data_IF_084062154387
#
_entry.id   IF_084062154387
#
_cell.length_a   1.000
_cell.length_b   1.000
_cell.length_c   1.000
_cell.angle_alpha   90.00
_cell.angle_beta   90.00
_cell.angle_gamma   90.00
#
_symmetry.space_group_name_H-M   'P 1'
#
loop_
_entity.id
_entity.type
_entity.pdbx_description
1 polymer ?
#
# COMPACT_ATOMS: atom_id res chain seq x y z
N UNK A 1 -11.20 6.88 11.80
CA UNK A 1 -10.91 5.76 12.99
C UNK A 1 -12.16 4.89 12.70
N UNK A 2 -11.81 3.44 11.85
CA UNK A 2 -12.82 2.68 12.00
C UNK A 2 -13.55 2.71 13.03
N UNK A 3 -15.19 2.70 12.54
CA UNK A 3 -16.47 2.79 13.96
C UNK A 3 -16.22 0.95 13.70
N UNK A 4 -15.67 0.60 15.19
CA UNK A 4 -16.28 -0.67 15.22
C UNK A 4 -17.87 -0.42 15.77
N UNK A 5 -18.92 -1.04 15.08
CA UNK A 5 -20.43 -1.22 15.46
C UNK A 5 -20.49 -2.64 15.59
N UNK A 6 -20.87 -2.98 16.65
CA UNK A 6 -21.64 -4.33 17.50
C UNK A 6 -22.60 -3.94 17.09
N UNK A 7 -23.43 -4.78 16.39
CA UNK A 7 -24.91 -5.43 15.86
C UNK A 7 -25.42 -5.06 17.21
N UNK A 8 -26.50 -4.58 17.37
CA UNK A 8 -27.64 -4.12 18.43
C UNK A 8 -27.50 -5.39 18.80
N UNK A 9 -27.15 -5.99 20.15
CA UNK A 9 -27.83 -7.17 20.59
C UNK A 9 -29.47 -7.63 20.77
N UNK A 10 -30.26 -6.28 20.70
CA UNK A 10 -31.90 -6.28 20.62
C UNK A 10 -32.05 -5.54 19.15
N UNK A 11 -32.76 -6.42 18.37
CA UNK A 11 -33.36 -6.45 17.19
C UNK A 11 -34.61 -5.07 17.54
N UNK A 12 -33.85 -3.39 17.99
CA UNK A 12 -35.08 -2.09 17.74
C UNK A 12 -34.73 -1.17 16.63
N UNK A 13 -36.27 -1.22 16.19
CA UNK A 13 -35.82 -0.23 14.77
C UNK A 13 -35.70 1.16 15.01
N UNK A 14 -35.63 1.27 15.79
CA UNK A 14 -35.41 2.92 16.49
C UNK A 14 -33.58 3.31 16.69
N UNK A 15 -33.33 2.40 16.79
CA UNK A 15 -31.48 2.31 16.75
C UNK A 15 -31.44 2.80 18.13
N UNK A 16 -29.78 2.76 18.50
CA UNK A 16 -29.49 3.28 19.75
C UNK A 16 -29.59 4.85 20.66
N UNK A 17 -29.88 5.72 19.41
CA UNK A 17 -29.87 7.63 19.42
C UNK A 17 -31.57 7.90 19.12
N UNK A 18 -32.31 6.55 19.27
CA UNK A 18 -34.04 6.79 18.70
C UNK A 18 -34.32 7.36 17.55
N UNK A 19 -33.21 7.14 16.55
CA UNK A 19 -34.26 7.66 15.57
C UNK A 19 -34.17 7.03 14.42
N UNK A 20 -33.68 5.73 14.49
CA UNK A 20 -33.53 4.74 13.68
C UNK A 20 -32.20 4.61 12.93
N UNK A 21 -31.90 2.83 12.26
CA UNK A 21 -30.63 2.59 11.19
C UNK A 21 -30.56 3.77 10.26
N UNK A 22 -29.97 4.37 10.02
CA UNK A 22 -29.25 5.16 8.94
C UNK A 22 -29.58 4.25 7.75
N UNK A 23 -30.52 3.79 7.11
CA UNK A 23 -30.07 3.12 5.98
C UNK A 23 -29.58 3.74 4.31
N UNK A 24 -28.34 3.20 4.59
CA UNK A 24 -27.04 3.16 3.78
C UNK A 24 -26.23 1.80 3.61
N UNK A 25 -26.21 0.72 4.27
CA UNK A 25 -25.59 -0.28 4.28
C UNK A 25 -26.21 -1.38 4.11
N UNK A 26 -26.86 -1.01 2.43
CA UNK A 26 -27.20 -2.47 1.39
C UNK A 26 -26.41 -3.79 1.51
N UNK A 27 -25.24 -3.92 2.14
CA UNK A 27 -24.65 -5.35 1.76
C UNK A 27 -24.45 -5.54 3.15
N UNK A 28 -24.86 -5.10 3.95
CA UNK A 28 -24.43 -5.66 6.06
C UNK A 28 -24.76 -6.52 6.85
N UNK A 29 -25.41 -7.82 5.80
CA UNK A 29 -26.46 -8.66 6.57
C UNK A 29 -26.01 -9.89 5.99
N UNK A 30 -24.79 -10.53 5.85
CA UNK A 30 -24.77 -12.25 5.93
C UNK A 30 -23.82 -11.90 7.39
N UNK A 31 -24.98 -12.61 8.29
CA UNK A 31 -24.31 -13.85 9.52
C UNK A 31 -23.32 -13.51 10.19
N UNK A 32 -22.35 -12.52 10.07
CA UNK A 32 -21.38 -12.30 10.75
C UNK A 32 -21.67 -11.43 11.81
N UNK A 33 -21.25 -11.40 13.76
CA UNK A 33 -21.69 -10.92 14.18
C UNK A 33 -20.52 -9.29 14.26
N UNK A 34 -19.56 -9.45 14.15
CA UNK A 34 -18.89 -8.00 13.73
C UNK A 34 -18.85 -6.99 12.70
N UNK A 35 -19.20 -6.20 12.58
CA UNK A 35 -19.35 -5.16 12.06
C UNK A 35 -18.40 -4.46 11.73
N UNK A 36 -16.96 -4.76 11.47
CA UNK A 36 -16.20 -3.88 10.72
C UNK A 36 -16.59 -4.14 8.95
N UNK A 37 -16.02 -2.86 8.40
CA UNK A 37 -16.61 -2.80 6.94
C UNK A 37 -16.67 -4.01 6.09
N UNK A 38 -18.04 -3.48 5.74
CA UNK A 38 -18.47 -4.13 4.73
C UNK A 38 -17.22 -4.68 3.62
N UNK A 39 -17.26 -6.32 3.90
CA UNK A 39 -16.27 -7.02 3.15
C UNK A 39 -16.19 -6.55 1.42
N UNK A 40 -14.87 -5.77 0.77
CA UNK A 40 -15.82 -5.58 -0.81
C UNK A 40 -15.30 -6.90 -1.37
N UNK A 41 -16.23 -7.55 -1.80
CA UNK A 41 -15.85 -8.98 -2.70
C UNK A 41 -15.79 -8.44 -4.19
N UNK A 42 -15.65 -7.05 -4.64
CA UNK A 42 -15.58 -6.95 -6.16
C UNK A 42 -14.30 -5.50 -5.54
N UNK A 43 -13.27 -5.41 -6.60
CA UNK A 43 -12.77 -3.83 -7.00
C UNK A 43 -13.71 -2.81 -6.54
N UNK A 44 -14.46 -2.91 -7.75
CA UNK A 44 -15.30 -1.57 -7.91
C UNK A 44 -16.31 -1.40 -6.84
N UNK A 45 -16.21 -2.19 -5.73
CA UNK A 45 -16.82 -1.74 -4.20
C UNK A 45 -16.10 -0.48 -3.05
N UNK A 46 -15.15 -0.31 -3.37
CA UNK A 46 -14.07 0.23 -2.47
C UNK A 46 -13.65 1.29 -3.38
N UNK A 47 -13.83 2.18 -4.45
CA UNK A 47 -13.66 3.43 -5.08
C UNK A 47 -14.32 3.96 -4.38
N UNK A 48 -13.64 5.64 -3.83
CA UNK A 48 -14.31 6.23 -3.38
C UNK A 48 -14.11 7.67 -4.96
N UNK A 49 -15.65 7.65 -5.33
CA UNK A 49 -15.70 8.65 -5.97
C UNK A 49 -15.15 10.12 -6.30
N UNK A 50 -14.91 10.52 -5.41
CA UNK A 50 -14.04 12.06 -4.92
C UNK A 50 -12.88 11.62 -5.10
N UNK A 51 -12.42 11.00 -4.64
CA UNK A 51 -10.77 10.69 -4.31
C UNK A 51 -10.10 9.83 -5.50
N UNK A 52 -10.71 8.67 -5.78
CA UNK A 52 -10.16 7.80 -6.66
C UNK A 52 -9.41 6.71 -5.51
N UNK A 53 -9.44 6.94 -4.18
CA UNK A 53 -8.67 5.90 -3.50
C UNK A 53 -9.31 4.77 -3.08
N UNK A 54 -8.25 3.76 -3.13
CA UNK A 54 -9.14 2.41 -2.88
C UNK A 54 -8.80 2.38 -0.80
N UNK A 55 -10.12 3.43 -0.46
CA UNK A 55 -10.41 3.33 1.01
C UNK A 55 -11.52 3.03 1.76
N UNK A 56 -11.50 2.74 2.85
CA UNK A 56 -12.98 2.74 3.78
C UNK A 56 -13.41 4.17 3.62
N UNK A 57 -13.70 4.87 2.57
CA UNK A 57 -14.07 6.87 2.92
C UNK A 57 -12.72 6.59 3.51
N UNK A 58 -13.27 8.06 4.77
CA UNK A 58 -12.04 8.64 5.63
C UNK A 58 -11.21 7.88 6.48
N UNK A 59 -11.36 6.84 6.56
CA UNK A 59 -11.08 5.84 7.49
C UNK A 59 -9.91 4.96 6.76
N UNK A 60 -8.50 4.67 6.83
CA UNK A 60 -7.55 4.17 6.63
C UNK A 60 -7.84 2.58 7.13
N UNK A 61 -6.97 1.55 6.68
CA UNK A 61 -6.94 0.12 7.18
C UNK A 61 -6.49 0.29 8.59
N UNK A 62 -6.90 -0.70 9.63
CA UNK A 62 -5.80 -0.73 10.71
C UNK A 62 -4.53 -0.82 10.63
N UNK A 63 -3.50 -0.19 10.63
CA UNK A 63 -2.07 -0.84 10.94
C UNK A 63 -1.48 -0.67 11.95
N UNK A 64 -1.40 -2.14 12.57
CA UNK A 64 -0.70 -2.62 13.53
C UNK A 64 -0.03 -1.34 14.71
N UNK A 65 -0.54 -1.60 15.98
CA UNK A 65 -0.01 -1.12 16.92
C UNK A 65 0.20 0.78 16.58
N UNK A 66 0.76 0.71 15.65
CA UNK A 66 1.78 1.88 15.60
C UNK A 66 0.82 3.86 15.22
N UNK A 67 -0.78 4.00 15.25
CA UNK A 67 -0.88 4.63 15.10
C UNK A 67 -1.34 4.69 16.59
N UNK A 68 -0.83 5.45 17.51
CA UNK A 68 -1.34 6.61 18.76
C UNK A 68 -2.51 6.86 18.93
N UNK A 69 -3.81 6.22 19.43
CA UNK A 69 -5.26 7.09 19.34
C UNK A 69 -4.94 8.20 19.62
N UNK A 70 -5.09 9.09 18.80
CA UNK A 70 -4.98 10.42 18.41
C UNK A 70 -6.41 11.02 19.37
N UNK A 71 -6.44 11.63 20.24
CA UNK A 71 -7.47 11.93 20.79
C UNK A 71 -8.29 12.60 19.41
N UNK A 72 -9.98 12.70 18.88
CA UNK A 72 -10.56 14.05 18.57
C UNK A 72 -10.84 14.63 19.66
N UNK A 73 -10.26 15.85 18.94
CA UNK A 73 -10.24 17.41 19.65
C UNK A 73 -11.65 17.00 20.39
N UNK A 74 -12.25 16.94 21.74
CA UNK A 74 -13.27 17.07 22.03
C UNK A 74 -14.07 15.45 22.01
N UNK A 75 -13.73 14.60 22.28
CA UNK A 75 -13.63 13.36 22.08
C UNK A 75 -14.05 12.97 24.05
N UNK A 76 -15.29 12.43 24.17
CA UNK A 76 -15.81 11.67 25.45
C UNK A 76 -15.03 11.24 26.01
N UNK A 77 -14.63 11.24 27.49
CA UNK A 77 -13.86 10.17 27.80
C UNK A 77 -14.29 8.67 27.85
N UNK A 78 -15.02 8.85 27.36
CA UNK A 78 -16.24 7.08 27.04
C UNK A 78 -16.12 7.05 25.86
N UNK A 79 -15.40 7.72 25.25
CA UNK A 79 -15.39 7.11 24.04
C UNK A 79 -14.50 6.10 23.87
N UNK A 80 -14.60 4.43 23.41
CA UNK A 80 -14.03 3.81 23.12
C UNK A 80 -13.02 3.84 22.06
N UNK A 81 -11.86 3.56 22.98
CA UNK A 81 -10.70 3.40 22.01
C UNK A 81 -10.16 2.29 21.40
N UNK A 82 -10.27 2.19 20.72
CA UNK A 82 -10.27 0.92 19.59
C UNK A 82 -8.84 0.93 18.91
N UNK A 83 -8.34 -0.01 19.83
CA UNK A 83 -6.71 -0.32 20.00
C UNK A 83 -6.75 -1.19 18.27
N UNK A 84 -6.12 -0.73 17.21
CA UNK A 84 -6.15 -1.71 16.27
C UNK A 84 -5.45 -2.91 16.27
N UNK A 85 -4.72 -3.48 17.49
CA UNK A 85 -4.30 -4.88 17.67
C UNK A 85 -5.34 -5.71 18.38
N UNK A 86 -6.41 -5.25 18.46
CA UNK A 86 -7.44 -6.21 18.94
C UNK A 86 -9.00 -5.95 18.03
N UNK A 87 -8.94 -5.63 17.47
CA UNK A 87 -9.83 -5.30 15.93
C UNK A 87 -9.57 -6.93 15.53
N UNK A 88 -11.12 -7.66 15.58
CA UNK A 88 -11.04 -8.54 15.08
C UNK A 88 -10.62 -9.25 14.03
N UNK A 89 -11.21 -7.79 12.79
CA UNK A 89 -10.66 -8.12 11.83
C UNK A 89 -9.31 -8.11 11.41
N UNK A 90 -8.75 -7.04 11.87
CA UNK A 90 -7.05 -7.04 12.02
C UNK A 90 -6.54 -8.20 12.53
N UNK A 91 -7.11 -8.70 13.59
CA UNK A 91 -6.29 -10.20 14.24
C UNK A 91 -6.72 -11.51 13.23
N UNK A 92 -7.60 -11.67 12.73
CA UNK A 92 -8.21 -12.39 11.02
C UNK A 92 -7.20 -12.25 10.17
N UNK A 93 -6.91 -11.15 9.63
CA UNK A 93 -5.95 -10.37 9.09
C UNK A 93 -4.26 -10.86 9.09
N UNK A 94 -4.09 -11.00 10.15
CA UNK A 94 -2.48 -11.16 10.95
C UNK A 94 -2.70 -13.18 10.95
N UNK A 95 -3.73 -13.62 11.62
CA UNK A 95 -3.91 -15.13 11.56
C UNK A 95 -4.14 -15.74 10.08
N UNK A 96 -4.80 -14.98 9.13
CA UNK A 96 -4.48 -15.67 7.66
C UNK A 96 -3.15 -15.29 6.93
N UNK A 97 -2.51 -16.02 6.08
CA UNK A 97 -1.33 -15.90 5.49
C UNK A 97 -0.93 -15.03 4.54
N UNK A 98 -0.04 -14.65 4.48
CA UNK A 98 0.70 -13.59 2.94
C UNK A 98 -0.01 -14.33 1.81
N UNK A 99 -0.21 -13.15 1.09
CA UNK A 99 -0.93 -12.91 -0.25
C UNK A 99 -0.29 -14.48 -0.84
N UNK A 100 -0.76 -15.18 -1.31
CA UNK A 100 -0.39 -16.81 -1.23
C UNK A 100 0.33 -16.65 -3.00
N UNK A 101 1.47 -17.08 -2.82
CA UNK A 101 2.25 -17.16 -4.17
C UNK A 101 2.23 -15.67 -4.78
N UNK A 102 3.36 -14.82 -3.60
CA UNK A 102 4.11 -13.55 -3.88
C UNK A 102 4.35 -13.86 -5.17
N UNK A 103 5.04 -13.43 -6.38
CA UNK A 103 5.48 -13.33 -7.70
C UNK A 103 7.29 -12.87 -6.95
N UNK A 104 8.20 -14.52 -6.56
CA UNK A 104 9.53 -13.96 -6.73
C UNK A 104 10.22 -13.18 -4.87
N UNK A 105 10.87 -12.43 -4.80
CA UNK A 105 11.36 -11.13 -3.91
C UNK A 105 10.97 -10.15 -4.43
N UNK A 106 9.86 -9.74 -5.51
CA UNK A 106 9.50 -8.76 -5.80
C UNK A 106 8.66 -7.29 -5.09
N UNK A 107 9.63 -6.44 -5.05
CA UNK A 107 8.64 -5.68 -3.56
C UNK A 107 8.23 -4.84 -4.61
N UNK A 108 7.46 -4.57 -5.52
CA UNK A 108 6.58 -4.24 -6.10
C UNK A 108 6.24 -4.79 -7.07
N UNK A 109 4.17 -4.80 -7.55
CA UNK A 109 3.89 -5.09 -8.66
C UNK A 109 2.54 -4.23 -9.04
N UNK A 110 2.33 -4.77 -10.44
CA UNK A 110 1.74 -3.86 -10.80
C UNK A 110 0.24 -5.36 -10.92
N UNK A 111 -0.93 -4.60 -10.10
CA UNK A 111 -2.33 -5.29 -10.08
C UNK A 111 -3.09 -4.69 -11.27
N UNK A 112 -3.75 -5.74 -11.86
CA UNK A 112 -4.63 -6.01 -12.85
C UNK A 112 -5.94 -6.79 -12.49
N UNK A 113 -7.11 -5.81 -12.47
CA UNK A 113 -8.10 -6.11 -11.92
C UNK A 113 -9.05 -7.08 -13.08
N UNK A 114 -9.47 -8.11 -13.02
CA UNK A 114 -9.91 -8.77 -14.00
C UNK A 114 -11.25 -9.11 -12.71
N UNK A 115 -12.83 -9.11 -13.83
CA UNK A 115 -13.80 -10.10 -13.50
C UNK A 115 -13.68 -11.53 -13.04
N UNK A 116 -14.30 -12.42 -12.73
CA UNK A 116 -14.42 -13.80 -12.61
C UNK A 116 -15.00 -14.05 -13.86
N UNK A 117 -14.32 -15.32 -14.25
CA UNK A 117 -15.60 -15.79 -15.85
C UNK A 117 -16.82 -16.42 -14.67
N UNK A 118 -17.70 -16.38 -16.21
CA UNK A 118 -18.80 -16.85 -15.63
C UNK A 118 -18.83 -18.16 -15.35
N UNK A 119 -20.08 -18.50 -14.59
CA UNK A 119 -19.73 -20.10 -13.87
C UNK A 119 -20.62 -20.88 -15.05
N UNK A 120 -20.00 -21.92 -16.07
CA UNK A 120 -21.02 -22.09 -17.00
C UNK A 120 -22.17 -23.10 -16.14
N UNK A 121 -23.30 -22.35 -17.48
CA UNK A 121 -24.68 -23.05 -16.96
C UNK A 121 -25.36 -22.23 -16.14
N UNK A 122 -24.64 -21.44 -15.18
CA UNK A 122 -25.17 -20.38 -13.83
C UNK A 122 -25.80 -19.00 -15.09
N UNK A 123 -27.17 -18.50 -14.80
CA UNK A 123 -28.10 -17.44 -15.53
C UNK A 123 -28.31 -16.36 -14.61
N UNK A 124 -28.39 -16.62 -13.41
CA UNK A 124 -29.85 -16.13 -12.43
C UNK A 124 -29.36 -15.48 -11.16
N UNK A 125 -28.35 -16.58 -10.41
CA UNK A 125 -27.01 -16.26 -9.14
C UNK A 125 -25.30 -16.88 -9.80
N UNK A 126 -25.13 -16.33 -10.62
CA UNK A 126 -23.64 -17.21 -10.67
C UNK A 126 -22.65 -16.43 -9.32
N UNK A 127 -22.07 -17.43 -8.70
CA UNK A 127 -21.26 -17.04 -7.73
C UNK A 127 -20.16 -16.26 -8.26
N UNK A 128 -19.55 -16.47 -9.63
CA UNK A 128 -18.47 -15.36 -10.00
C UNK A 128 -18.87 -13.96 -10.03
N UNK A 129 -20.41 -13.64 -10.08
CA UNK A 129 -20.98 -12.34 -10.60
C UNK A 129 -20.65 -11.66 -9.46
N UNK A 130 -19.81 -10.37 -9.53
CA UNK A 130 -19.54 -9.20 -8.33
C UNK A 130 -18.49 -10.23 -7.35
N UNK A 131 -17.54 -10.68 -8.39
CA UNK A 131 -15.99 -11.25 -7.60
C UNK A 131 -14.86 -10.64 -9.08
N UNK A 132 -13.87 -10.04 -8.13
CA UNK A 132 -12.71 -10.15 -9.48
C UNK A 132 -11.29 -10.44 -8.75
N UNK A 133 -10.95 -11.00 -9.12
CA UNK A 133 -9.37 -11.37 -9.19
C UNK A 133 -8.88 -10.38 -9.71
N UNK A 134 -6.78 -10.29 -9.02
CA UNK A 134 -6.19 -9.23 -9.58
C UNK A 134 -4.99 -10.03 -10.17
N UNK A 135 -4.66 -9.77 -11.61
CA UNK A 135 -3.90 -10.50 -12.09
C UNK A 135 -2.37 -9.57 -12.00
N UNK A 136 -0.97 -10.49 -10.96
CA UNK A 136 0.09 -9.69 -11.04
C UNK A 136 0.98 -9.61 -12.31
N UNK A 137 1.43 -8.38 -12.13
CA UNK A 137 2.70 -7.76 -13.16
C UNK A 137 3.71 -7.54 -12.61
N UNK A 138 4.80 -7.76 -13.01
CA UNK A 138 6.21 -6.63 -12.77
C UNK A 138 5.78 -5.52 -13.38
N UNK A 139 6.59 -4.93 -12.56
CA UNK A 139 6.54 -3.03 -12.98
C UNK A 139 6.88 -2.96 -14.17
N UNK A 140 7.39 -3.43 -15.15
CA UNK A 140 7.91 -3.67 -16.62
C UNK A 140 6.45 -4.14 -17.38
N UNK A 141 5.35 -4.46 -16.84
CA UNK A 141 4.25 -5.07 -17.62
C UNK A 141 4.52 -6.81 -17.36
N UNK A 142 5.33 -7.24 -17.28
CA UNK A 142 5.36 -8.94 -17.57
C UNK A 142 4.29 -9.46 -16.31
N UNK A 143 3.73 -10.42 -17.33
CA UNK A 143 2.62 -11.30 -16.51
C UNK A 143 3.16 -12.33 -15.75
N UNK A 144 3.38 -11.96 -14.41
CA UNK A 144 3.52 -13.05 -13.54
C UNK A 144 2.91 -15.04 -13.29
N UNK A 145 1.91 -14.82 -13.90
CA UNK A 145 0.96 -15.98 -14.08
C UNK A 145 0.52 -16.35 -12.75
N UNK A 146 0.66 -15.08 -11.83
CA UNK A 146 -0.26 -15.32 -10.38
C UNK A 146 -1.22 -14.58 -10.57
N UNK A 147 -2.43 -15.06 -10.58
CA UNK A 147 -3.50 -14.35 -9.90
C UNK A 147 -4.04 -14.31 -8.78
N UNK A 148 -4.69 -13.41 -7.73
CA UNK A 148 -4.71 -13.47 -6.42
C UNK A 148 -6.05 -12.55 -5.85
N UNK A 149 -7.32 -13.51 -5.25
CA UNK A 149 -8.79 -13.09 -5.02
C UNK A 149 -8.43 -11.24 -4.42
N UNK A 150 -9.14 -10.79 -5.12
CA UNK A 150 -9.65 -9.44 -4.58
C UNK A 150 -9.73 -9.89 -2.95
N UNK A 151 -10.58 -10.31 -2.67
CA UNK A 151 -10.88 -9.87 -1.23
C UNK A 151 -9.80 -10.56 -0.16
N UNK A 152 -8.30 -11.45 -0.78
CA UNK A 152 -7.36 -12.01 0.18
C UNK A 152 -6.15 -10.74 -0.09
N UNK A 153 -6.43 -10.62 -1.19
CA UNK A 153 -5.42 -9.32 -1.56
C UNK A 153 -5.45 -7.61 -0.72
N UNK A 154 -7.77 -7.71 -0.47
CA UNK A 154 -7.66 -6.70 0.48
C UNK A 154 -7.38 -6.29 1.69
N UNK A 155 -7.32 -7.72 2.53
CA UNK A 155 -6.78 -7.66 3.58
C UNK A 155 -5.21 -7.83 3.85
N UNK A 156 -4.77 -8.09 3.09
CA UNK A 156 -3.16 -8.43 3.19
C UNK A 156 -2.68 -7.49 4.05
N UNK A 157 -2.38 -7.81 5.10
CA UNK A 157 -1.57 -6.14 6.00
C UNK A 157 0.19 -6.40 5.33
N UNK A 158 0.76 -7.18 5.10
CA UNK A 158 1.98 -7.21 4.35
C UNK A 158 2.31 -6.36 3.14
N UNK A 159 1.34 -5.63 2.57
CA UNK A 159 0.88 -5.13 1.03
C UNK A 159 0.25 -3.53 1.27
N UNK A 160 0.75 -2.55 0.56
CA UNK A 160 -0.10 -1.35 0.27
C UNK A 160 -0.44 -1.09 -1.20
N UNK A 161 -1.43 -0.67 -0.96
CA UNK A 161 -1.80 -0.33 -2.60
C UNK A 161 -1.89 1.25 -3.17
N UNK A 162 -1.54 1.51 -4.07
CA UNK A 162 -1.91 3.10 -4.64
C UNK A 162 -3.01 3.47 -5.25
N UNK A 163 -3.51 4.59 -5.40
CA UNK A 163 -4.71 4.97 -6.16
C UNK A 163 -4.85 4.30 -7.42
N UNK A 164 -6.16 3.72 -7.58
CA UNK A 164 -6.60 2.98 -9.44
C UNK A 164 -6.11 4.30 -10.36
N UNK A 165 -5.76 3.76 -11.15
CA UNK A 165 -5.42 4.35 -12.38
C UNK A 165 -6.32 3.12 -13.57
N UNK A 166 -6.10 3.88 -14.99
CA UNK A 166 -7.15 3.33 -16.06
C UNK A 166 -5.63 3.13 -17.33
N UNK A 167 -4.70 1.72 -17.46
CA UNK A 167 -3.64 1.40 -18.60
C UNK A 167 -4.88 0.96 -19.52
N UNK A 168 -4.29 0.78 -20.61
CA UNK A 168 -4.84 -0.10 -21.86
C UNK A 168 -5.66 -1.27 -21.86
N UNK A 169 -5.00 -2.28 -20.46
CA UNK A 169 -5.70 -3.04 -20.12
C UNK A 169 -6.65 -3.66 -19.25
N UNK A 170 -7.21 -2.49 -18.29
CA UNK A 170 -8.31 -1.78 -17.68
C UNK A 170 -7.88 -0.89 -16.36
N UNK A 171 -8.78 -1.25 -14.96
CA UNK A 171 -8.62 -0.89 -13.96
C UNK A 171 -6.74 -1.24 -13.40
N UNK A 172 -6.44 -0.70 -13.03
CA UNK A 172 -5.06 -0.80 -12.52
C UNK A 172 -4.28 -0.17 -11.13
N UNK A 173 -3.66 -0.73 -10.38
CA UNK A 173 -3.11 -0.13 -9.20
C UNK A 173 -1.61 -0.25 -8.79
N UNK A 174 -0.71 0.03 -8.42
CA UNK A 174 0.60 -0.49 -7.95
C UNK A 174 0.21 -1.25 -6.24
N UNK A 175 1.06 -2.48 -6.20
CA UNK A 175 0.80 -3.01 -4.87
C UNK A 175 2.67 -2.73 -4.36
N UNK A 176 2.82 -2.37 -3.35
CA UNK A 176 3.64 -2.44 -2.75
C UNK A 176 3.88 -3.39 -1.89
N UNK A 177 5.29 -4.10 -1.40
CA UNK A 177 5.25 -5.30 -0.35
C UNK A 177 5.97 -4.24 0.63
N UNK A 178 5.47 -4.80 2.07
CA UNK A 178 6.08 -4.21 3.30
C UNK A 178 6.91 -4.70 3.98
N UNK A 179 8.55 -4.65 3.81
CA UNK A 179 9.33 -5.58 4.26
C UNK A 179 9.27 -5.76 6.01
N UNK A 180 9.57 -6.69 6.67
CA UNK A 180 9.31 -6.84 7.39
C UNK A 180 10.82 -6.73 8.43
N UNK A 181 12.13 -6.73 7.31
CA UNK A 181 13.31 -6.42 8.11
C UNK A 181 13.25 -4.85 8.11
N UNK A 182 12.41 -4.25 7.59
CA UNK A 182 12.48 -2.89 7.86
C UNK A 182 12.98 -2.36 9.51
N UNK A 183 11.88 -2.84 10.53
CA UNK A 183 11.81 -2.16 11.62
C UNK A 183 13.40 -2.63 12.48
N UNK A 184 14.14 -3.15 11.71
CA UNK A 184 15.62 -3.57 12.21
C UNK A 184 16.80 -2.66 11.05
N UNK A 185 16.43 -2.00 10.54
CA UNK A 185 17.14 -1.36 9.61
C UNK A 185 17.25 0.44 10.11
N UNK A 186 18.72 0.79 9.74
CA UNK A 186 19.22 1.53 10.28
C UNK A 186 19.17 2.98 9.28
N UNK A 187 18.29 4.08 9.62
CA UNK A 187 18.74 5.48 8.75
C UNK A 187 19.23 6.37 9.64
N UNK A 188 20.40 6.65 9.43
CA UNK A 188 21.38 7.99 9.73
C UNK A 188 20.77 9.27 9.16
N UNK A 189 20.12 10.36 9.65
CA UNK A 189 19.26 11.80 9.23
C UNK A 189 20.43 12.63 9.56
N UNK A 190 20.72 13.36 8.84
CA UNK A 190 21.50 14.72 9.41
C UNK A 190 20.99 16.32 8.44
N UNK A 191 20.16 17.10 9.22
CA UNK A 191 20.08 18.33 8.73
C UNK A 191 20.83 19.22 8.47
N UNK A 192 21.18 19.68 6.51
CA UNK A 192 22.12 20.93 6.79
C UNK A 192 21.32 21.46 6.46
N UNK A 193 21.80 23.23 6.11
CA UNK A 193 21.40 24.21 5.90
C UNK A 193 20.42 24.34 4.74
N UNK A 194 20.80 23.91 3.43
CA UNK A 194 20.20 23.82 2.09
C UNK A 194 19.39 22.48 1.58
N UNK A 195 19.75 21.26 2.59
CA UNK A 195 19.36 19.88 2.38
C UNK A 195 18.86 18.94 3.91
N UNK A 196 18.11 18.12 3.54
CA UNK A 196 18.45 16.55 4.12
C UNK A 196 18.80 15.36 3.65
N UNK A 197 20.19 15.20 4.47
CA UNK A 197 20.59 13.76 3.77
C UNK A 197 20.61 12.54 4.62
N UNK A 198 20.51 11.84 4.50
CA UNK A 198 19.77 10.00 4.78
C UNK A 198 20.84 9.15 4.37
N UNK A 199 21.65 8.23 4.95
CA UNK A 199 21.87 7.51 4.84
C UNK A 199 21.57 5.94 5.00
N UNK A 200 21.34 5.33 4.79
CA UNK A 200 20.64 3.43 4.55
C UNK A 200 21.44 2.71 4.77
N UNK A 201 21.21 2.20 5.74
CA UNK A 201 22.34 0.58 5.78
C UNK A 201 21.39 -0.32 6.21
N UNK A 202 22.34 -1.92 5.58
CA UNK A 202 21.89 -3.01 6.17
C UNK A 202 22.17 -3.47 7.14
N UNK A 203 21.68 -4.36 8.14
CA UNK A 203 21.84 -4.49 9.46
C UNK A 203 23.14 -4.76 9.70
N UNK A 204 24.15 -5.46 9.29
CA UNK A 204 25.60 -5.28 8.96
C UNK A 204 26.33 -4.12 9.55
N UNK A 205 26.19 -2.71 9.25
CA UNK A 205 25.97 -1.28 8.73
C UNK A 205 27.03 -1.46 7.76
N UNK A 206 26.88 -1.85 7.26
CA UNK A 206 27.04 -1.49 5.30
C UNK A 206 26.04 -0.81 4.70
N UNK A 207 26.83 0.33 3.93
CA UNK A 207 25.96 1.35 3.39
C UNK A 207 25.20 1.00 2.13
N UNK A 208 24.24 1.02 2.02
CA UNK A 208 23.19 0.96 1.28
C UNK A 208 22.58 2.18 -0.08
N UNK A 209 22.62 2.99 0.32
CA UNK A 209 22.06 3.91 0.07
C UNK A 209 22.26 5.44 0.23
N UNK A 210 22.96 6.60 -0.27
CA UNK A 210 21.90 8.00 0.15
C UNK A 210 21.49 8.91 -0.37
N UNK A 211 20.22 9.52 0.25
CA UNK A 211 19.26 10.58 -0.48
C UNK A 211 19.82 11.58 0.31
N UNK A 212 19.46 12.89 -0.89
CA UNK A 212 19.61 14.03 -0.41
C UNK A 212 18.46 15.00 -0.66
N UNK A 213 17.36 15.36 0.19
CA UNK A 213 16.52 15.92 -0.29
C UNK A 213 16.64 17.25 0.18
N UNK A 214 16.23 17.90 -0.96
CA UNK A 214 15.86 19.55 -1.21
C UNK A 214 14.84 19.85 -1.14
N UNK A 215 14.39 20.81 0.08
CA UNK A 215 12.96 21.58 0.28
C UNK A 215 12.65 20.44 1.68
N UNK A 216 11.25 19.96 2.07
CA UNK A 216 10.75 19.34 3.16
C UNK A 216 10.78 18.05 2.45
N UNK A 217 11.36 17.02 3.33
CA UNK A 217 11.35 15.62 3.10
C UNK A 217 9.92 15.18 2.63
N UNK A 218 9.63 14.94 1.34
CA UNK A 218 8.41 14.37 1.24
C UNK A 218 8.04 12.70 2.06
N UNK A 219 8.78 12.55 2.87
CA UNK A 219 8.55 10.88 3.32
C UNK A 219 8.78 10.94 4.44
N UNK A 220 8.52 10.27 5.54
CA UNK A 220 9.13 9.99 6.99
C UNK A 220 10.07 8.75 6.98
N UNK A 221 10.36 8.73 8.22
CA UNK A 221 11.19 7.48 8.60
C UNK A 221 11.04 6.27 8.22
N UNK A 222 10.15 5.78 8.52
CA UNK A 222 9.60 4.28 8.24
C UNK A 222 9.53 4.29 6.42
N UNK A 223 9.02 5.27 6.15
CA UNK A 223 9.70 4.71 3.96
C UNK A 223 11.01 4.35 3.43
N UNK A 224 11.50 5.11 4.17
CA UNK A 224 13.24 4.82 4.80
C UNK A 224 13.56 3.33 4.99
N UNK A 225 12.87 3.08 5.88
CA UNK A 225 13.68 1.61 6.21
C UNK A 225 13.03 0.59 6.00
N UNK A 226 12.02 0.75 5.14
CA UNK A 226 11.18 -0.34 4.12
C UNK A 226 12.49 -0.41 3.38
N UNK A 227 12.49 1.41 2.21
CA UNK A 227 13.93 1.10 1.29
C UNK A 227 15.16 0.82 1.35
N UNK A 228 15.50 0.72 2.78
CA UNK A 228 16.93 0.18 3.35
C UNK A 228 16.83 -1.57 3.42
N UNK A 229 15.36 -1.91 3.87
CA UNK A 229 15.26 -2.87 3.52
C UNK A 229 15.01 -4.22 2.87
N UNK A 230 14.76 -3.58 1.68
CA UNK A 230 14.65 -3.65 0.13
C UNK A 230 15.46 -3.98 -0.46
N UNK A 231 16.57 -2.67 -0.37
CA UNK A 231 17.81 -2.85 -0.90
C UNK A 231 19.22 -3.82 -0.55
N UNK A 232 18.44 -4.38 1.12
CA UNK A 232 19.49 -5.11 1.80
C UNK A 232 18.90 -6.58 0.99
N UNK A 233 18.19 -7.07 0.96
CA UNK A 233 17.71 -7.87 0.15
C UNK A 233 18.55 -8.44 -1.18
N UNK A 234 18.37 -7.57 -1.70
CA UNK A 234 19.22 -7.34 -3.20
C UNK A 234 20.68 -7.69 -3.27
N UNK A 235 21.25 -7.14 -1.97
CA UNK A 235 22.57 -7.43 -1.96
C UNK A 235 23.15 -8.80 -1.67
N UNK A 236 22.58 -9.56 -0.85
CA UNK A 236 22.66 -10.84 -0.82
C UNK A 236 22.37 -11.74 -1.76
N UNK A 237 21.79 -11.54 -2.97
CA UNK A 237 21.58 -12.22 -4.23
C UNK A 237 22.65 -11.63 -5.21
N UNK A 238 23.36 -13.40 -5.36
CA UNK A 238 24.30 -13.58 -6.60
C UNK A 238 24.06 -12.72 -7.67
N UNK A 239 24.57 -11.93 -8.67
CA UNK A 239 24.26 -11.07 -9.43
C UNK A 239 23.54 -12.30 -10.55
N UNK A 240 22.61 -12.32 -10.93
CA UNK A 240 22.00 -12.94 -11.89
C UNK A 240 22.70 -12.38 -13.54
N UNK A 241 23.01 -12.96 -14.04
CA UNK A 241 24.02 -12.98 -15.55
C UNK A 241 24.07 -12.02 -15.88
N UNK A 242 25.12 -11.26 -16.21
CA UNK A 242 25.88 -10.60 -17.25
C UNK A 242 25.59 -8.70 -17.19
N UNK A 243 26.22 -8.55 -17.75
CA UNK A 243 25.82 -6.88 -17.74
C UNK A 243 24.57 -6.34 -18.38
N UNK A 244 23.67 -6.88 -17.81
CA UNK A 244 22.41 -6.20 -18.04
C UNK A 244 22.54 -4.77 -17.84
N UNK A 245 21.85 -3.91 -19.60
CA UNK A 245 22.05 -2.65 -19.46
C UNK A 245 20.86 -2.05 -18.55
N UNK A 246 21.51 -1.32 -17.77
CA UNK A 246 20.67 -0.82 -16.38
C UNK A 246 19.14 -0.45 -17.21
N UNK A 247 18.14 -1.33 -16.96
CA UNK A 247 16.52 -0.51 -17.18
C UNK A 247 15.95 0.67 -17.03
N UNK A 248 15.76 1.24 -18.21
CA UNK A 248 15.69 2.64 -18.57
C UNK A 248 14.59 2.82 -17.24
N UNK A 249 14.76 4.27 -16.36
CA UNK A 249 13.74 4.53 -15.47
C UNK A 249 12.62 5.05 -16.04
N UNK A 250 11.67 5.01 -15.55
CA UNK A 250 9.49 5.13 -16.16
C UNK A 250 10.12 6.58 -15.45
N UNK A 251 9.76 8.08 -16.54
CA UNK A 251 9.52 9.29 -16.29
C UNK A 251 8.72 9.22 -14.95
N UNK A 252 7.69 8.36 -14.73
CA UNK A 252 6.55 8.26 -13.93
C UNK A 252 5.86 6.95 -13.72
N UNK A 253 5.35 6.80 -12.73
CA UNK A 253 4.70 6.11 -12.69
C UNK A 253 2.92 5.73 -12.33
N UNK A 254 2.81 5.29 -13.22
CA UNK A 254 0.77 5.78 -13.49
C UNK A 254 0.23 5.75 -12.32
N UNK A 255 -1.10 6.07 -11.99
CA UNK A 255 -1.71 6.53 -10.60
C UNK A 255 -0.47 6.82 -9.58
N UNK A 256 0.16 7.12 -9.42
CA UNK A 256 1.07 8.12 -8.80
C UNK A 256 1.64 9.29 -8.89
N UNK A 257 0.40 10.33 -8.53
CA UNK A 257 0.85 12.12 -9.66
C UNK A 257 1.50 12.80 -8.32
N UNK A 258 2.09 13.80 -8.99
CA UNK A 258 3.35 14.43 -8.08
C UNK A 258 4.08 13.98 -8.06
N UNK A 259 4.65 12.98 -8.46
CA UNK A 259 6.27 12.24 -8.59
C UNK A 259 6.75 12.46 -10.26
N UNK A 260 7.59 12.81 -10.37
CA UNK A 260 8.91 12.43 -11.70
C UNK A 260 10.03 11.81 -11.63
N UNK A 261 10.47 11.02 -12.18
CA UNK A 261 11.68 9.88 -11.86
C UNK A 261 12.55 10.61 -13.31
N UNK A 262 13.78 10.82 -12.60
CA UNK A 262 14.97 11.47 -13.97
C UNK A 262 16.03 10.87 -13.78
N UNK A 263 17.35 9.94 -13.96
CA UNK A 263 18.64 9.44 -14.62
C UNK A 263 19.19 11.15 -14.23
N UNK A 264 20.30 11.14 -13.06
CA UNK A 264 20.94 12.30 -13.53
C UNK A 264 22.32 11.78 -12.64
N UNK A 265 23.44 12.21 -13.95
CA UNK A 265 24.87 11.61 -13.49
C UNK A 265 24.57 9.70 -13.06
N UNK A 266 23.74 8.96 -13.10
CA UNK A 266 23.77 8.05 -12.33
C UNK A 266 23.79 7.67 -10.91
N UNK A 267 22.89 8.79 -10.85
CA UNK A 267 21.77 8.87 -9.67
C UNK A 267 20.27 8.74 -9.81
N UNK A 268 19.23 8.48 -9.44
CA UNK A 268 17.99 8.52 -9.79
C UNK A 268 17.56 9.80 -8.72
N UNK A 269 16.82 11.02 -9.68
CA UNK A 269 16.31 12.16 -9.13
C UNK A 269 14.60 11.58 -9.32
N UNK A 270 14.02 12.65 -7.80
CA UNK A 270 13.09 11.95 -7.70
C UNK A 270 12.02 13.33 -7.33
N UNK A 271 11.42 14.28 -8.44
CA UNK A 271 11.17 15.68 -8.02
C UNK A 271 9.19 15.34 -7.52
N UNK A 272 9.31 15.69 -6.06
CA UNK A 272 7.64 15.81 -6.01
C UNK A 272 7.59 17.05 -5.99
N UNK A 273 5.82 17.51 -6.67
CA UNK A 273 5.19 18.51 -6.60
C UNK A 273 4.71 18.83 -5.32
N UNK A 274 4.60 19.84 -4.81
CA UNK A 274 3.63 19.98 -3.50
C UNK A 274 2.37 19.78 -3.80
N UNK A 275 1.95 19.37 -2.56
CA UNK A 275 0.61 18.46 -2.47
C UNK A 275 -0.03 19.41 -1.23
N UNK A 276 -1.32 18.65 -0.21
CA UNK A 276 -1.62 18.92 0.80
C UNK A 276 -0.98 18.66 2.16
N UNK A 277 -0.21 17.06 1.71
CA UNK A 277 0.74 17.00 2.88
C UNK A 277 1.92 16.98 2.83
N UNK A 278 2.55 17.34 1.69
CA UNK A 278 4.39 17.90 1.47
C UNK A 278 4.07 18.39 0.70
N UNK A 279 5.23 20.02 1.37
CA UNK A 279 5.82 20.57 -0.06
C UNK A 279 6.60 20.40 -1.06
N UNK A 280 6.54 21.24 -2.08
CA UNK A 280 7.56 20.67 -3.12
C UNK A 280 9.21 19.99 -2.91
N UNK A 281 9.45 19.48 -3.15
CA UNK A 281 10.95 18.36 -3.18
C UNK A 281 11.29 18.04 -3.90
N UNK A 282 12.80 18.51 -3.74
CA UNK A 282 14.00 17.64 -4.94
C UNK A 282 14.79 16.30 -3.82
N UNK A 283 14.83 14.89 -4.25
CA UNK A 283 14.87 13.85 -3.83
C UNK A 283 16.14 13.49 -4.69
N UNK A 284 17.71 13.43 -4.50
CA UNK A 284 18.42 12.54 -4.95
C UNK A 284 19.25 11.54 -4.08
N UNK A 285 18.63 10.24 -4.91
CA UNK A 285 18.98 8.98 -4.75
C UNK A 285 20.40 8.38 -5.17
N UNK A 286 21.57 8.10 -4.23
CA UNK A 286 22.17 7.19 -5.10
C UNK A 286 22.58 6.07 -3.78
N UNK A 287 21.79 4.97 -4.88
CA UNK A 287 22.18 3.58 -4.65
C UNK A 287 23.81 3.07 -4.88
N UNK A 288 24.13 2.64 -3.68
CA UNK A 288 25.75 1.62 -4.10
C UNK A 288 25.65 0.15 -4.46
N UNK A 289 24.28 0.13 -4.22
CA UNK A 289 23.68 -1.76 -5.20
C UNK A 289 24.43 -1.23 -6.63
N UNK A 290 24.55 -2.13 -7.72
CA UNK A 290 24.51 -2.08 -8.52
C UNK A 290 23.23 -1.80 -9.81
N UNK A 291 23.09 -0.93 -10.77
CA UNK A 291 21.82 -1.07 -10.99
C UNK A 291 21.41 -2.15 -11.63
N UNK A 292 20.33 -2.53 -11.42
CA UNK A 292 19.50 -3.98 -11.47
C UNK A 292 17.85 -3.38 -11.76
N UNK A 293 17.05 -4.29 -12.45
CA UNK A 293 15.45 -4.23 -12.30
C UNK A 293 14.66 -3.82 -10.97
N UNK A 294 16.05 -4.97 -10.01
CA UNK A 294 15.49 -5.15 -8.83
C UNK A 294 15.81 -3.92 -8.70
N UNK A 295 16.90 -3.31 -8.04
CA UNK A 295 17.19 -2.08 -7.71
C UNK A 295 16.25 -1.26 -8.10
N UNK A 296 16.01 -0.93 -9.21
CA UNK A 296 14.70 0.15 -9.92
C UNK A 296 13.61 -0.19 -8.93
N UNK A 297 12.67 -1.58 -8.84
CA UNK A 297 11.67 -1.85 -8.52
C UNK A 297 11.16 -1.79 -7.02
N UNK A 298 12.95 -1.35 -6.15
CA UNK A 298 13.22 -0.82 -4.57
C UNK A 298 12.76 0.66 -4.66
N UNK A 299 13.05 1.28 -5.32
CA UNK A 299 13.30 2.60 -5.67
C UNK A 299 11.69 2.97 -5.94
N UNK A 300 11.03 2.27 -6.98
CA UNK A 300 9.78 2.55 -7.30
C UNK A 300 8.69 2.05 -6.29
N UNK A 301 9.09 1.15 -6.00
CA UNK A 301 8.38 0.53 -4.41
C UNK A 301 8.34 1.66 -3.17
N UNK A 302 9.25 2.57 -3.26
CA UNK A 302 9.19 3.84 -1.90
C UNK A 302 9.03 4.57 -2.90
N UNK A 303 8.52 5.27 -4.02
CA UNK A 303 7.58 6.17 -4.82
C UNK A 303 6.42 5.79 -4.20
N UNK A 304 5.72 4.35 -4.91
CA UNK A 304 4.74 4.31 -4.59
C UNK A 304 4.10 4.25 -2.59
N UNK A 305 5.15 4.08 -2.07
CA UNK A 305 4.75 4.22 -0.40
C UNK A 305 4.62 5.41 0.04
N UNK A 306 5.21 6.16 -0.46
CA UNK A 306 4.87 7.63 -0.60
C UNK A 306 4.04 8.46 -0.71
N UNK A 307 3.51 7.96 -1.72
CA UNK A 307 2.16 8.22 -2.66
C UNK A 307 0.77 7.29 -1.99
N UNK A 308 1.08 6.56 -0.99
CA UNK A 308 -0.22 6.24 -0.53
C UNK A 308 -0.17 6.62 0.72
N UNK A 309 -0.23 7.91 1.16
CA UNK A 309 -0.44 8.78 1.64
C UNK A 309 -1.17 9.99 1.70
#
# INVERSE_FOLDING_TARGET
MPVYLDNPHEYSPRGPDGHGWNRLSLNAHFDTPAHCGLRPIRFASLFEARTGRQRWGGFERCMGAKLTPRPVPNASPDTPRVLCGSCPVYQNAREHPLVPNWPDRSVLLLGRVRDWPRTPGMWLADPAAGRSSVHLHTWQGQDTGVAVDWPDLAIAAEIRMTWQFQDQDGDAFWIVRLNPAAEKTVVHTKKYRDHTRHVLYAADARRLAALKCHGACAHEDWHLRHFAADLADLDGAAPAHGPATAPALPEGLPGVPSFSLAPAGGTATITHTASRDFDASTMTVNAEVPPSPDATAALLAHIARVATW
#
